data_IF_937394409561
#
_entry.id   IF_937394409561
#
_cell.length_a   1.000
_cell.length_b   1.000
_cell.length_c   1.000
_cell.angle_alpha   90.00
_cell.angle_beta   90.00
_cell.angle_gamma   90.00
#
_symmetry.space_group_name_H-M   'P 1'
#
loop_
_entity.id
_entity.type
_entity.pdbx_description
1 polymer ?
#
# COMPACT_ATOMS: atom_id res chain seq x y z
N UNK A 1 2.26 -12.95 -12.77
CA UNK A 1 3.12 -13.03 -11.66
C UNK A 1 3.05 -11.71 -10.70
N UNK A 2 2.74 -11.31 -9.54
CA UNK A 2 3.33 -10.43 -8.18
C UNK A 2 4.32 -9.31 -9.14
N UNK A 3 3.92 -8.62 -9.85
CA UNK A 3 4.88 -6.93 -9.89
C UNK A 3 5.36 -6.72 -8.43
N UNK A 4 6.75 -6.73 -8.48
CA UNK A 4 7.80 -5.56 -7.41
C UNK A 4 8.66 -4.45 -7.91
N UNK A 5 9.20 -3.85 -7.26
CA UNK A 5 10.63 -2.94 -7.95
C UNK A 5 11.59 -4.37 -7.84
N UNK A 6 11.78 -3.62 -9.36
CA UNK A 6 13.67 -4.83 -9.45
C UNK A 6 14.74 -3.96 -8.24
N UNK A 7 15.78 -4.47 -8.37
CA UNK A 7 16.73 -4.25 -7.58
C UNK A 7 17.13 -2.50 -7.49
N UNK A 8 17.50 -2.31 -8.90
CA UNK A 8 17.78 -0.98 -9.37
C UNK A 8 16.57 -0.07 -9.10
N UNK A 9 15.37 -0.37 -9.03
CA UNK A 9 13.89 0.34 -8.81
C UNK A 9 13.84 0.56 -7.28
N UNK A 10 14.27 -0.40 -6.92
CA UNK A 10 14.51 -0.30 -5.04
C UNK A 10 15.53 0.30 -4.85
N UNK A 11 16.59 0.64 -4.93
CA UNK A 11 17.52 1.47 -4.68
C UNK A 11 17.62 1.95 -4.71
N UNK A 12 16.84 2.74 -5.99
CA UNK A 12 16.58 4.42 -6.63
C UNK A 12 15.29 4.84 -5.22
N UNK A 13 14.33 3.94 -5.42
CA UNK A 13 13.43 4.71 -4.15
C UNK A 13 14.00 4.49 -2.71
N UNK A 14 14.98 3.67 -2.41
CA UNK A 14 15.36 4.05 -1.19
C UNK A 14 16.49 5.46 -1.41
N UNK A 15 17.27 5.53 -2.29
CA UNK A 15 18.20 6.91 -2.66
C UNK A 15 16.60 7.98 -2.18
N UNK A 16 15.91 8.11 -2.59
CA UNK A 16 14.81 9.26 -2.85
C UNK A 16 14.49 9.55 -1.66
N UNK A 17 13.96 8.21 -0.93
CA UNK A 17 13.49 8.49 0.86
C UNK A 17 14.57 9.26 1.83
N UNK A 18 15.99 8.79 1.22
CA UNK A 18 17.03 9.09 2.17
C UNK A 18 17.19 10.98 2.18
N UNK A 19 17.29 11.42 0.32
CA UNK A 19 17.67 12.06 0.36
C UNK A 19 16.35 13.72 0.66
N UNK A 20 15.00 13.04 0.42
CA UNK A 20 13.55 13.72 0.68
C UNK A 20 14.03 13.84 2.86
N UNK A 21 14.27 12.69 3.27
CA UNK A 21 14.64 13.25 4.84
C UNK A 21 15.19 13.88 4.97
N UNK A 22 16.77 13.89 4.18
CA UNK A 22 17.78 15.71 4.43
C UNK A 22 17.23 16.60 3.97
N UNK A 23 16.53 16.93 3.10
CA UNK A 23 15.73 17.77 2.49
C UNK A 23 14.61 18.66 3.77
N UNK A 24 13.89 17.19 4.34
CA UNK A 24 12.99 18.04 5.18
C UNK A 24 13.81 18.39 7.14
N UNK A 25 15.08 17.95 7.20
CA UNK A 25 15.92 18.32 8.17
C UNK A 25 16.49 19.59 7.38
N UNK A 26 16.50 20.04 6.31
CA UNK A 26 17.28 20.94 6.20
C UNK A 26 16.31 22.62 5.64
N UNK A 27 15.04 21.99 5.78
CA UNK A 27 13.79 23.23 5.50
C UNK A 27 12.89 22.78 6.60
N UNK A 28 13.57 23.49 8.17
CA UNK A 28 12.34 23.41 9.03
C UNK A 28 11.22 24.03 8.91
N UNK A 29 10.88 25.05 8.35
CA UNK A 29 9.94 25.71 7.97
C UNK A 29 8.76 24.90 6.86
N UNK A 30 9.35 23.90 6.28
CA UNK A 30 7.89 23.05 5.44
C UNK A 30 6.88 21.66 6.17
N UNK A 31 5.67 21.94 6.48
CA UNK A 31 5.62 21.12 7.43
C UNK A 31 5.86 20.11 6.84
N UNK A 32 6.07 18.89 7.82
CA UNK A 32 6.16 17.64 7.65
C UNK A 32 4.99 16.58 7.88
N UNK A 33 4.91 15.12 7.82
CA UNK A 33 4.18 14.63 8.62
C UNK A 33 4.28 13.90 9.50
N UNK A 34 3.54 13.66 10.44
CA UNK A 34 3.81 12.98 12.16
C UNK A 34 4.34 11.87 11.52
N UNK A 35 3.63 10.86 10.28
CA UNK A 35 4.07 9.38 9.95
C UNK A 35 3.89 9.65 8.53
N UNK A 36 4.85 8.19 8.46
CA UNK A 36 4.95 7.64 6.90
C UNK A 36 4.49 6.19 6.67
N UNK A 37 4.06 6.04 5.24
CA UNK A 37 3.70 4.44 5.42
C UNK A 37 3.67 4.42 3.84
N UNK A 38 4.63 3.23 3.85
CA UNK A 38 5.01 2.48 2.19
C UNK A 38 4.10 1.40 1.90
N UNK A 39 3.48 1.40 1.38
CA UNK A 39 2.85 0.48 0.43
C UNK A 39 2.94 -0.63 -0.12
N UNK A 40 2.77 -1.84 -0.49
CA UNK A 40 3.10 -2.24 -1.28
C UNK A 40 1.59 -3.00 -1.79
N UNK A 41 1.05 -3.38 -2.64
CA UNK A 41 0.13 -3.79 -3.12
C UNK A 41 0.07 -5.39 -3.67
N UNK A 42 -0.34 -6.36 -2.98
CA UNK A 42 0.19 -7.45 -3.85
C UNK A 42 -1.09 -7.84 -5.39
N UNK A 43 -0.71 -7.18 -6.19
CA UNK A 43 -1.33 -7.16 -7.39
C UNK A 43 -0.38 -7.70 -8.42
N UNK A 44 -1.29 -8.11 -9.45
CA UNK A 44 -1.34 -9.21 -10.62
C UNK A 44 -0.62 -7.99 -11.51
N UNK A 45 0.51 -8.20 -12.31
CA UNK A 45 0.83 -7.87 -13.70
C UNK A 45 -0.62 -7.49 -14.57
N UNK A 46 0.02 -6.09 -14.58
CA UNK A 46 -1.21 -5.61 -15.58
C UNK A 46 -1.77 -6.70 -16.84
N UNK A 47 -3.03 -6.79 -16.70
CA UNK A 47 -4.13 -7.34 -17.35
C UNK A 47 -3.76 -9.24 -16.90
N UNK A 48 -3.62 -9.32 -16.07
CA UNK A 48 -3.34 -10.79 -15.27
C UNK A 48 -3.94 -11.19 -13.54
N UNK A 49 -5.04 -11.80 -14.09
CA UNK A 49 -5.79 -11.67 -12.70
C UNK A 49 -5.16 -12.91 -12.03
N UNK A 50 -5.16 -12.71 -10.61
CA UNK A 50 -4.73 -13.86 -9.44
C UNK A 50 -5.83 -13.51 -8.71
N UNK A 51 -6.02 -15.14 -8.57
CA UNK A 51 -6.58 -15.65 -6.99
C UNK A 51 -6.27 -14.90 -5.89
N UNK A 52 -7.51 -14.56 -5.16
CA UNK A 52 -7.42 -14.26 -3.58
C UNK A 52 -6.60 -15.18 -3.18
N UNK A 53 -6.45 -16.42 -3.15
CA UNK A 53 -5.54 -17.84 -2.33
C UNK A 53 -4.03 -17.15 -2.48
N UNK A 54 -3.88 -17.04 -3.90
CA UNK A 54 -2.14 -16.63 -4.10
C UNK A 54 -1.94 -15.49 -3.58
N UNK A 55 -3.00 -14.20 -4.09
CA UNK A 55 -2.51 -12.92 -3.11
C UNK A 55 -2.29 -12.86 -1.40
N UNK A 56 -3.31 -14.03 -0.67
CA UNK A 56 -3.11 -13.99 0.48
C UNK A 56 -1.34 -14.93 1.11
N UNK A 57 -1.19 -15.84 0.12
CA UNK A 57 -0.10 -16.56 0.20
C UNK A 57 1.01 -16.02 0.67
N UNK A 58 0.74 -15.02 -0.95
CA UNK A 58 1.90 -13.84 -1.00
C UNK A 58 2.14 -13.08 -0.02
N UNK A 59 1.21 -12.80 0.34
CA UNK A 59 0.73 -11.60 2.08
C UNK A 59 1.57 -12.88 2.95
N UNK A 60 1.40 -13.63 3.33
CA UNK A 60 1.50 -14.24 4.47
C UNK A 60 3.69 -14.83 4.24
N UNK A 61 4.05 -14.82 2.85
CA UNK A 61 5.47 -14.99 2.64
C UNK A 61 5.92 -13.56 2.91
N UNK A 62 5.34 -12.36 2.46
CA UNK A 62 6.05 -11.17 2.71
C UNK A 62 5.84 -10.88 4.25
N UNK A 63 4.85 -11.42 4.74
CA UNK A 63 4.60 -11.22 6.24
C UNK A 63 5.46 -11.47 7.03
N UNK A 64 6.10 -12.83 6.98
CA UNK A 64 7.15 -13.39 7.47
C UNK A 64 8.45 -13.03 6.94
N UNK A 65 8.96 -12.45 5.80
CA UNK A 65 9.90 -11.39 5.37
C UNK A 65 10.48 -10.17 6.30
N UNK A 66 8.80 -9.70 6.74
CA UNK A 66 9.16 -8.57 7.37
C UNK A 66 8.99 -8.85 8.67
N UNK A 67 8.61 -9.88 9.50
CA UNK A 67 8.57 -9.90 10.49
C UNK A 67 7.49 -9.30 10.84
N UNK A 68 6.32 -9.08 10.65
CA UNK A 68 4.94 -8.66 10.83
C UNK A 68 3.55 -9.58 10.80
N UNK A 69 2.75 -9.20 11.89
CA UNK A 69 1.42 -10.51 11.87
C UNK A 69 0.66 -9.97 10.54
N UNK A 70 0.17 -10.95 10.19
CA UNK A 70 -1.05 -10.51 9.26
C UNK A 70 -2.13 -10.27 9.89
N UNK A 71 -3.11 -9.16 9.06
CA UNK A 71 -4.20 -8.70 9.99
C UNK A 71 -4.80 -8.68 8.94
N UNK A 72 -6.81 -9.19 8.88
CA UNK A 72 -7.79 -9.34 7.81
C UNK A 72 -8.73 -8.60 8.31
N UNK A 73 -9.73 -7.73 7.34
CA UNK A 73 -10.62 -7.60 8.30
C UNK A 73 -11.69 -6.93 6.36
N UNK A 74 -12.65 -7.31 6.40
CA UNK A 74 -13.65 -7.01 5.23
C UNK A 74 -12.70 -7.34 3.80
N UNK A 75 -12.55 -8.72 3.74
CA UNK A 75 -11.75 -8.77 2.56
C UNK A 75 -10.61 -8.21 1.94
N UNK A 76 -9.61 -7.40 3.25
CA UNK A 76 -8.61 -6.36 3.38
C UNK A 76 -7.44 -6.79 4.17
N UNK A 77 -6.54 -7.54 3.49
CA UNK A 77 -5.44 -8.72 4.29
C UNK A 77 -4.44 -7.35 4.48
N UNK A 78 -3.60 -7.53 5.47
CA UNK A 78 -2.16 -6.33 5.46
C UNK A 78 -0.85 -6.76 6.82
N UNK A 79 -0.21 -7.10 6.37
CA UNK A 79 0.72 -7.20 6.85
C UNK A 79 2.56 -5.82 7.08
N UNK A 80 2.15 -5.69 8.22
CA UNK A 80 2.62 -4.17 9.08
C UNK A 80 3.88 -4.48 9.53
N UNK A 81 4.66 -3.61 9.26
CA UNK A 81 6.02 -3.81 10.46
C UNK A 81 6.43 -2.07 10.63
N UNK A 82 7.10 -1.52 11.37
CA UNK A 82 6.74 -0.31 12.20
C UNK A 82 8.55 -0.28 12.22
N UNK A 83 9.05 1.27 12.42
CA UNK A 83 10.15 1.83 12.54
C UNK A 83 9.64 3.57 12.89
N UNK A 84 9.56 3.34 13.99
CA UNK A 84 8.78 5.18 14.70
C UNK A 84 7.80 4.85 14.25
N UNK A 85 7.57 5.87 13.65
CA UNK A 85 6.56 7.02 13.06
C UNK A 85 6.58 6.13 11.54
N UNK A 86 7.16 5.49 10.98
CA UNK A 86 7.44 4.92 10.00
C UNK A 86 6.62 3.68 9.47
N UNK A 87 5.94 3.14 8.71
CA UNK A 87 5.63 2.28 8.61
C UNK A 87 5.53 0.86 7.14
N UNK A 88 6.07 -0.18 7.17
CA UNK A 88 5.70 -0.55 5.74
C UNK A 88 4.93 -1.60 6.11
N UNK A 89 3.96 -1.51 4.70
CA UNK A 89 2.69 -1.68 4.61
C UNK A 89 2.87 -2.73 3.85
N UNK A 90 2.20 -4.26 3.33
CA UNK A 90 2.08 -4.94 1.96
C UNK A 90 0.37 -5.26 2.19
N UNK A 91 -0.22 -4.98 1.17
CA UNK A 91 -1.41 -5.60 0.81
C UNK A 91 -2.29 -6.07 0.09
N UNK A 92 -2.87 -7.15 0.40
CA UNK A 92 -4.12 -8.18 -0.70
C UNK A 92 -4.98 -7.46 -0.07
N UNK A 93 -6.36 -7.24 -1.36
CA UNK A 93 -7.51 -7.38 -1.65
C UNK A 93 -8.14 -7.91 -2.49
N UNK A 94 -9.27 -9.10 -1.72
CA UNK A 94 -9.76 -10.10 -2.07
C UNK A 94 -10.76 -9.01 -3.37
N UNK A 95 -10.82 -10.25 -4.68
CA UNK A 95 -11.60 -9.25 -5.92
C UNK A 95 -12.81 -8.72 -5.48
N UNK A 96 -13.89 -9.80 -4.67
CA UNK A 96 -15.08 -9.39 -3.86
C UNK A 96 -15.13 -7.86 -3.48
N UNK A 97 -14.09 -7.57 -2.56
CA UNK A 97 -13.84 -6.44 -1.97
C UNK A 97 -13.73 -5.04 -3.20
N UNK A 98 -12.77 -5.65 -4.31
CA UNK A 98 -12.51 -4.48 -5.26
C UNK A 98 -13.84 -4.40 -5.84
N UNK A 99 -14.48 -5.44 -6.49
CA UNK A 99 -15.90 -4.89 -6.92
C UNK A 99 -16.97 -4.71 -6.51
N UNK A 100 -16.67 -4.85 -5.16
CA UNK A 100 -17.41 -4.08 -3.92
C UNK A 100 -17.34 -2.32 -3.77
N UNK A 101 -15.92 -1.82 -3.76
CA UNK A 101 -15.01 -0.78 -3.77
C UNK A 101 -15.38 0.11 -4.84
N UNK A 102 -15.28 -1.12 -6.48
CA UNK A 102 -15.90 -0.04 -7.64
C UNK A 102 -17.30 0.53 -7.88
N UNK A 103 -18.16 -0.99 -7.13
CA UNK A 103 -19.67 -0.37 -7.02
C UNK A 103 -20.14 0.73 -6.28
N UNK A 104 -19.31 0.99 -5.18
CA UNK A 104 -19.50 2.32 -4.38
C UNK A 104 -19.10 3.37 -4.84
N UNK A 105 -17.85 3.34 -5.39
CA UNK A 105 -17.26 4.56 -6.65
C UNK A 105 -17.56 5.23 -7.94
N UNK A 106 -18.60 3.79 -8.56
CA UNK A 106 -20.03 4.49 -9.73
C UNK A 106 -20.54 4.88 -9.52
N UNK A 107 -21.32 5.01 -7.61
CA UNK A 107 -22.07 5.84 -7.61
C UNK A 107 -21.34 7.48 -7.33
N UNK A 108 -20.19 7.25 -6.70
CA UNK A 108 -19.73 8.78 -6.57
C UNK A 108 -19.87 10.13 -7.70
N UNK A 109 -21.15 10.86 -7.22
CA UNK A 109 -21.33 11.77 -8.34
C UNK A 109 -22.87 11.98 -9.00
N UNK A 110 -23.54 10.63 -8.25
CA UNK A 110 -25.06 10.67 -8.39
C UNK A 110 -25.42 11.24 -7.49
N UNK A 111 -25.28 11.59 -6.12
CA UNK A 111 -25.61 12.61 -4.95
C UNK A 111 -24.93 13.92 -4.93
N UNK A 112 -25.01 15.44 -5.32
CA UNK A 112 -24.40 16.30 -4.76
C UNK A 112 -24.87 16.97 -3.66
N UNK A 113 -24.59 17.61 -2.81
CA UNK A 113 -25.08 18.54 -1.87
C UNK A 113 -26.00 19.69 -2.97
N UNK A 114 -27.29 19.91 -2.14
CA UNK A 114 -27.39 21.61 -2.52
C UNK A 114 -27.15 22.19 -2.66
N UNK A 115 -27.06 22.94 -3.66
CA UNK A 115 -25.99 24.60 -3.32
C UNK A 115 -26.69 25.28 -3.01
N UNK A 116 -26.25 26.00 -1.42
CA UNK A 116 -26.89 27.05 -1.03
C UNK A 116 -27.23 28.34 -2.07
#
# INVERSE_FOLDING_TARGET
MFSYATPAQRAQVIAGLRELADYLEAHPQIPARADCEMNVSIIGDYGVEVDDADKRAELERIAALADAPVRSRNGQHTAKRGFGPVTYRATAIDQARMDAHEALYSYAGNIGPDRP
#
